data_IF_460850049961
#
_entry.id   IF_460850049961
#
_cell.length_a   1.000
_cell.length_b   1.000
_cell.length_c   1.000
_cell.angle_alpha   90.00
_cell.angle_beta   90.00
_cell.angle_gamma   90.00
#
_symmetry.space_group_name_H-M   'P 1'
#
loop_
_entity.id
_entity.type
_entity.pdbx_description
1 polymer ?
#
# COMPACT_ATOMS: atom_id res chain seq x y z
N UNK A 1 -40.27 36.44 15.18
CA UNK A 1 -39.09 36.83 14.36
C UNK A 1 -38.26 35.87 13.88
N UNK A 2 -38.59 34.32 14.17
CA UNK A 2 -38.08 33.54 13.51
C UNK A 2 -38.36 33.25 11.84
N UNK A 3 -39.71 33.08 11.62
CA UNK A 3 -39.77 33.02 10.35
C UNK A 3 -39.59 34.02 9.31
N UNK A 4 -39.37 35.28 9.42
CA UNK A 4 -38.81 36.39 8.73
C UNK A 4 -37.70 36.48 8.72
N UNK A 5 -36.89 35.53 9.61
CA UNK A 5 -35.67 35.26 9.11
C UNK A 5 -35.18 34.35 7.91
N UNK A 6 -35.88 33.20 8.18
CA UNK A 6 -35.80 32.13 7.27
C UNK A 6 -36.17 32.67 5.80
N UNK A 7 -37.34 33.90 6.06
CA UNK A 7 -38.50 34.05 4.42
C UNK A 7 -36.82 35.29 4.12
N UNK A 8 -36.19 35.85 4.65
CA UNK A 8 -35.27 36.90 4.24
C UNK A 8 -33.83 36.14 3.54
N UNK A 9 -33.57 35.20 4.72
CA UNK A 9 -32.77 34.28 3.87
C UNK A 9 -32.67 33.64 2.38
N UNK A 10 -33.85 33.14 2.60
CA UNK A 10 -34.23 32.71 1.41
C UNK A 10 -34.48 33.11 -0.14
N UNK A 11 -35.05 34.53 0.70
CA UNK A 11 -34.99 35.86 -0.24
C UNK A 11 -33.61 36.11 -0.87
N UNK A 12 -32.53 36.64 0.17
CA UNK A 12 -31.24 36.46 -0.62
C UNK A 12 -30.71 35.72 -1.16
N UNK A 13 -30.69 34.59 -0.98
CA UNK A 13 -30.32 33.44 -1.49
C UNK A 13 -31.30 33.17 -3.19
N UNK A 14 -32.25 33.41 -3.30
CA UNK A 14 -33.16 33.95 -4.52
C UNK A 14 -32.34 34.87 -5.37
N UNK A 15 -32.17 35.64 -4.81
CA UNK A 15 -31.42 36.73 -5.80
C UNK A 15 -30.06 36.64 -5.70
N UNK A 16 -29.74 36.28 -4.84
CA UNK A 16 -28.27 35.61 -5.21
C UNK A 16 -27.78 34.73 -6.39
N UNK A 17 -28.69 33.71 -6.49
CA UNK A 17 -28.88 32.52 -6.99
C UNK A 17 -29.22 33.30 -8.84
N UNK A 18 -30.22 34.65 -8.84
CA UNK A 18 -30.68 35.09 -10.22
C UNK A 18 -29.57 35.51 -10.72
N UNK A 19 -28.79 36.71 -9.81
CA UNK A 19 -27.64 37.56 -10.03
C UNK A 19 -26.41 36.92 -10.31
N UNK A 20 -26.27 35.60 -10.54
CA UNK A 20 -25.10 34.61 -10.65
C UNK A 20 -24.75 34.73 -12.18
N UNK A 21 -23.28 35.05 -12.45
CA UNK A 21 -22.95 35.21 -14.02
C UNK A 21 -22.74 33.92 -14.22
N UNK A 22 -23.42 33.26 -15.52
CA UNK A 22 -23.14 32.31 -16.02
C UNK A 22 -21.83 31.44 -16.17
N UNK A 23 -20.72 32.03 -16.47
CA UNK A 23 -19.93 32.01 -16.57
C UNK A 23 -18.59 31.67 -15.28
N UNK A 24 -19.24 31.75 -13.91
CA UNK A 24 -19.19 31.44 -13.03
C UNK A 24 -19.03 30.18 -12.35
N UNK A 25 -20.45 29.89 -12.78
CA UNK A 25 -20.85 28.40 -12.66
C UNK A 25 -20.32 27.38 -12.89
N UNK A 26 -19.08 27.30 -13.94
CA UNK A 26 -18.71 26.53 -14.34
C UNK A 26 -17.27 25.55 -13.25
N UNK A 27 -16.72 26.98 -13.06
CA UNK A 27 -15.77 27.52 -11.96
C UNK A 27 -16.14 26.56 -10.64
N UNK A 28 -17.16 26.96 -10.04
CA UNK A 28 -17.69 26.73 -8.89
C UNK A 28 -18.17 25.19 -8.72
N UNK A 29 -18.78 24.44 -9.84
CA UNK A 29 -19.29 23.20 -10.19
C UNK A 29 -17.87 21.89 -10.27
N UNK A 30 -16.80 22.43 -10.73
CA UNK A 30 -15.72 21.75 -10.99
C UNK A 30 -14.68 22.03 -9.95
N UNK A 31 -14.61 22.99 -9.29
CA UNK A 31 -14.15 23.17 -7.76
C UNK A 31 -14.91 22.62 -6.84
N UNK A 32 -15.80 22.21 -6.58
CA UNK A 32 -17.07 21.53 -6.09
C UNK A 32 -16.84 20.13 -5.92
N UNK A 33 -16.50 19.97 -7.12
CA UNK A 33 -16.18 18.56 -7.94
C UNK A 33 -14.80 17.95 -7.38
N UNK A 34 -13.80 18.88 -7.49
CA UNK A 34 -12.32 18.28 -7.00
C UNK A 34 -12.59 18.50 -5.36
N UNK A 35 -12.92 19.39 -4.51
CA UNK A 35 -13.13 19.39 -2.97
C UNK A 35 -13.99 17.77 -2.76
N UNK A 36 -14.76 17.50 -3.50
CA UNK A 36 -15.32 16.25 -3.05
C UNK A 36 -14.75 15.45 -3.56
N UNK A 37 -13.99 15.05 -4.50
CA UNK A 37 -13.18 13.71 -4.87
C UNK A 37 -11.62 13.79 -3.94
N UNK A 38 -11.40 15.10 -3.71
CA UNK A 38 -10.07 14.90 -2.64
C UNK A 38 -10.56 14.72 -1.28
N UNK A 39 -11.61 14.62 -0.71
CA UNK A 39 -12.33 14.18 0.52
C UNK A 39 -12.28 12.99 0.44
N UNK A 40 -13.06 12.11 -1.04
CA UNK A 40 -13.53 11.03 -1.12
C UNK A 40 -12.07 10.05 -1.21
N UNK A 41 -10.82 10.51 -1.79
CA UNK A 41 -9.31 10.08 -1.92
C UNK A 41 -8.59 10.10 -0.56
N UNK A 42 -8.53 11.29 -0.15
CA UNK A 42 -8.09 11.11 1.62
C UNK A 42 -9.36 9.94 2.44
N UNK A 43 -10.07 10.08 2.09
CA UNK A 43 -11.11 9.03 3.05
C UNK A 43 -10.64 7.70 2.73
N UNK A 44 -10.64 7.10 1.48
CA UNK A 44 -9.95 6.15 0.96
C UNK A 44 -8.69 5.50 1.43
N UNK A 45 -7.83 6.50 1.30
CA UNK A 45 -6.66 6.91 2.04
C UNK A 45 -6.46 6.12 3.37
N UNK A 46 -7.18 6.70 4.22
CA UNK A 46 -7.29 6.73 5.75
C UNK A 46 -7.68 5.48 5.85
N UNK A 47 -9.31 4.71 5.30
CA UNK A 47 -9.71 3.35 4.91
C UNK A 47 -8.63 2.45 4.57
N UNK A 48 -7.46 2.33 3.85
CA UNK A 48 -6.84 1.31 3.51
C UNK A 48 -5.48 1.04 4.40
N UNK A 49 -5.26 3.01 5.19
CA UNK A 49 -4.65 2.57 6.15
C UNK A 49 -4.50 2.02 6.83
N UNK A 50 -5.90 2.14 7.76
CA UNK A 50 -6.77 1.40 8.77
C UNK A 50 -6.41 -0.13 8.54
N UNK A 51 -6.66 -0.46 7.33
CA UNK A 51 -6.64 -2.12 7.05
C UNK A 51 -5.49 -2.81 7.11
N UNK A 52 -4.51 -1.78 6.43
CA UNK A 52 -3.21 -2.13 6.58
C UNK A 52 -2.27 -2.46 7.78
N UNK A 53 -2.81 -1.37 8.99
CA UNK A 53 -2.42 -1.58 10.09
C UNK A 53 -3.21 -2.83 10.94
N UNK A 54 -4.00 -3.17 10.59
CA UNK A 54 -5.10 -4.36 11.18
C UNK A 54 -3.83 -5.19 11.05
N UNK A 55 -3.61 -5.18 9.99
CA UNK A 55 -3.00 -6.70 9.03
C UNK A 55 -1.91 -6.72 9.89
N UNK A 56 -1.22 -5.30 10.10
CA UNK A 56 0.36 -5.90 10.50
C UNK A 56 0.22 -6.06 12.17
N UNK A 57 -0.90 -5.64 12.69
CA UNK A 57 -1.06 -5.74 14.26
C UNK A 57 -1.06 -7.38 14.42
N UNK A 58 -1.84 -7.98 13.61
CA UNK A 58 -2.57 -9.08 13.60
C UNK A 58 -1.36 -10.13 13.57
N UNK A 59 -0.87 -10.13 12.15
CA UNK A 59 0.49 -10.35 12.14
C UNK A 59 1.53 -10.22 13.45
N UNK A 60 1.57 -8.93 13.94
CA UNK A 60 2.70 -8.84 14.98
C UNK A 60 2.34 -9.86 16.65
N UNK A 61 0.58 -10.03 15.91
CA UNK A 61 0.31 -10.75 17.48
C UNK A 61 0.76 -12.44 17.04
N UNK A 62 0.41 -12.45 16.00
CA UNK A 62 0.70 -13.92 15.88
C UNK A 62 1.98 -14.80 15.72
N UNK A 63 2.85 -14.03 15.20
CA UNK A 63 4.38 -13.94 15.25
C UNK A 63 5.22 -13.69 16.16
N UNK A 64 4.61 -14.29 17.74
CA UNK A 64 5.57 -13.05 18.79
C UNK A 64 6.60 -14.28 18.97
N UNK A 65 6.94 -15.47 18.65
CA UNK A 65 7.42 -16.32 19.14
C UNK A 65 8.93 -16.26 18.19
N UNK A 66 10.56 -16.13 18.54
CA UNK A 66 11.47 -16.24 18.23
C UNK A 66 12.19 -17.87 18.40
N UNK A 67 12.50 -18.15 17.06
CA UNK A 67 13.52 -19.30 17.40
C UNK A 67 14.71 -19.37 16.33
N UNK A 68 15.91 -19.46 16.54
CA UNK A 68 17.14 -19.67 15.70
C UNK A 68 16.68 -20.84 14.53
N UNK A 69 16.73 -20.40 13.65
CA UNK A 69 16.51 -21.30 12.52
C UNK A 69 18.02 -21.69 11.73
N UNK A 70 18.64 -22.72 11.80
CA UNK A 70 19.49 -23.09 10.66
C UNK A 70 19.52 -23.74 9.50
N UNK A 71 20.56 -22.94 8.49
CA UNK A 71 19.75 -23.49 6.94
C UNK A 71 20.63 -24.56 6.69
N UNK A 72 19.76 -25.79 6.35
CA UNK A 72 20.56 -27.26 6.75
C UNK A 72 20.49 -27.45 5.07
N UNK A 73 20.05 -27.04 4.09
CA UNK A 73 19.65 -27.33 2.57
C UNK A 73 19.80 -26.27 1.96
N UNK A 74 19.79 -26.22 0.75
CA UNK A 74 20.07 -25.18 -0.37
C UNK A 74 19.81 -26.18 -1.79
N UNK A 75 18.37 -26.03 -2.04
CA UNK A 75 17.86 -26.13 -3.29
C UNK A 75 18.82 -25.18 -4.15
N UNK A 76 19.28 -25.69 -5.32
CA UNK A 76 20.09 -25.13 -6.84
C UNK A 76 18.60 -25.49 -7.92
N UNK A 77 17.67 -24.21 -7.63
CA UNK A 77 16.91 -24.43 -9.09
C UNK A 77 17.34 -23.03 -9.91
N UNK A 78 17.90 -23.79 -11.36
CA UNK A 78 17.70 -23.31 -12.37
C UNK A 78 17.01 -22.89 -13.25
N UNK A 79 15.97 -21.86 -13.34
CA UNK A 79 15.33 -21.06 -14.52
C UNK A 79 15.77 -21.08 -15.91
N UNK A 80 15.03 -21.50 -17.07
CA UNK A 80 15.60 -21.06 -18.18
C UNK A 80 14.85 -20.13 -19.02
N UNK A 81 15.00 -18.80 -18.28
CA UNK A 81 14.32 -17.93 -19.07
C UNK A 81 14.63 -17.13 -20.46
N UNK A 82 13.76 -17.08 -21.79
CA UNK A 82 13.76 -16.99 -22.87
C UNK A 82 13.68 -15.29 -22.60
N UNK A 83 14.81 -14.25 -23.00
CA UNK A 83 14.62 -12.90 -22.57
C UNK A 83 14.70 -12.48 -24.21
N UNK A 84 13.44 -11.67 -24.78
CA UNK A 84 13.61 -11.22 -26.21
C UNK A 84 14.12 -9.57 -26.27
N UNK A 85 15.41 -9.76 -26.82
CA UNK A 85 15.79 -8.80 -26.98
C UNK A 85 15.88 -7.36 -27.52
N UNK A 86 15.92 -6.36 -28.06
CA UNK A 86 15.24 -5.91 -28.72
C UNK A 86 16.16 -5.40 -29.83
N UNK A 87 17.12 -6.40 -30.43
CA UNK A 87 17.70 -6.41 -31.86
C UNK A 87 16.71 -7.87 -31.87
N UNK A 88 15.68 -8.31 -31.62
CA UNK A 88 14.78 -9.56 -32.02
C UNK A 88 15.14 -10.64 -32.12
N UNK A 89 16.57 -10.59 -31.45
CA UNK A 89 17.12 -12.32 -31.01
C UNK A 89 16.51 -12.57 -29.52
N UNK A 90 16.34 -13.76 -29.45
CA UNK A 90 15.92 -15.00 -28.04
C UNK A 90 17.31 -15.01 -27.24
N UNK A 91 17.93 -14.39 -26.48
CA UNK A 91 18.57 -15.02 -25.78
C UNK A 91 18.02 -16.35 -24.45
N UNK A 92 18.87 -17.13 -24.25
CA UNK A 92 18.74 -17.75 -22.53
C UNK A 92 18.99 -17.42 -21.94
N UNK A 93 18.49 -16.49 -20.69
CA UNK A 93 19.17 -16.25 -19.29
C UNK A 93 18.66 -17.32 -18.53
N UNK A 94 20.10 -17.86 -18.27
CA UNK A 94 19.89 -19.07 -16.82
C UNK A 94 19.65 -18.37 -15.76
N UNK A 95 18.90 -18.04 -14.89
CA UNK A 95 18.88 -17.58 -13.29
C UNK A 95 18.86 -18.57 -12.59
N UNK A 96 19.92 -18.89 -12.21
CA UNK A 96 20.09 -19.83 -10.96
C UNK A 96 19.18 -18.99 -9.32
N UNK A 97 18.82 -19.73 -8.73
CA UNK A 97 17.71 -19.81 -7.26
C UNK A 97 18.79 -20.33 -6.31
N UNK A 98 18.85 -19.97 -5.18
CA UNK A 98 19.56 -21.16 -4.29
C UNK A 98 18.33 -20.81 -3.12
N UNK A 99 17.26 -21.62 -3.13
CA UNK A 99 16.26 -21.55 -2.16
C UNK A 99 16.87 -22.58 -0.69
N UNK A 100 16.77 -21.73 0.02
CA UNK A 100 16.87 -22.58 1.69
C UNK A 100 16.22 -23.07 2.25
N UNK A 101 16.38 -24.37 2.87
CA UNK A 101 15.73 -25.06 3.83
C UNK A 101 15.78 -25.19 4.91
N UNK A 102 15.48 -24.22 5.61
CA UNK A 102 16.00 -24.41 7.64
C UNK A 102 15.50 -25.32 8.55
N UNK A 103 15.81 -25.51 9.53
CA UNK A 103 15.80 -26.40 10.56
C UNK A 103 15.84 -25.41 11.65
N UNK A 104 14.60 -26.21 12.75
CA UNK A 104 14.39 -25.13 14.08
C UNK A 104 13.77 -25.89 14.78
N UNK A 105 14.15 -26.24 16.34
CA UNK A 105 13.62 -26.62 17.01
C UNK A 105 12.68 -25.92 18.43
N UNK A 106 11.36 -26.03 18.03
CA UNK A 106 10.68 -25.60 19.45
C UNK A 106 10.02 -26.30 20.45
N UNK A 107 9.81 -26.06 21.43
CA UNK A 107 9.85 -26.94 22.15
C UNK A 107 10.35 -28.45 22.56
N UNK A 108 11.14 -28.42 21.82
CA UNK A 108 11.70 -30.41 21.59
C UNK A 108 11.51 -30.90 20.45
N UNK A 109 10.62 -30.33 19.85
CA UNK A 109 9.89 -30.68 18.39
C UNK A 109 10.66 -30.21 17.18
N UNK A 110 11.98 -30.42 16.39
CA UNK A 110 12.15 -30.19 15.37
C UNK A 110 11.11 -30.02 14.19
N UNK A 111 11.48 -28.83 13.40
CA UNK A 111 10.23 -28.58 12.06
C UNK A 111 11.51 -28.20 11.18
N UNK A 112 10.87 -28.17 9.90
CA UNK A 112 11.82 -28.17 8.49
C UNK A 112 10.88 -27.33 7.32
N UNK A 113 11.43 -25.67 7.56
CA UNK A 113 10.38 -24.61 6.59
C UNK A 113 11.77 -24.52 5.30
N UNK A 114 10.83 -24.60 4.15
CA UNK A 114 11.67 -24.53 3.19
C UNK A 114 10.92 -22.96 2.87
N UNK A 115 12.02 -21.99 2.39
CA UNK A 115 11.86 -20.79 2.16
C UNK A 115 11.78 -20.32 0.59
N UNK A 116 10.96 -19.03 0.10
CA UNK A 116 10.74 -18.91 -0.83
C UNK A 116 11.69 -17.59 -1.72
N UNK A 117 12.69 -17.28 -0.47
CA UNK A 117 13.58 -16.52 -0.99
C UNK A 117 14.52 -16.79 -1.39
N UNK A 118 15.33 -16.44 -2.36
CA UNK A 118 16.73 -17.06 -2.76
C UNK A 118 17.86 -16.58 -2.25
N UNK A 119 18.51 -17.07 -1.65
CA UNK A 119 19.98 -16.81 -1.02
C UNK A 119 20.78 -16.54 -2.54
N UNK A 120 21.99 -15.49 -1.83
CA UNK A 120 23.43 -14.90 -2.96
C UNK A 120 24.08 -16.10 -3.02
N UNK A 121 24.27 -17.50 -2.50
CA UNK A 121 25.02 -18.40 -2.92
C UNK A 121 25.22 -19.61 -1.80
N UNK A 122 25.32 -20.37 -2.22
CA UNK A 122 25.73 -21.69 -1.29
C UNK A 122 26.47 -21.56 -0.52
N UNK A 123 26.98 -20.72 0.04
CA UNK A 123 28.28 -20.42 1.06
C UNK A 123 27.33 -20.74 2.36
N UNK A 124 26.46 -19.67 2.43
CA UNK A 124 25.24 -19.51 3.34
C UNK A 124 24.41 -20.95 4.11
N UNK A 125 25.58 -22.04 3.41
CA UNK A 125 24.79 -23.45 4.20
C UNK A 125 25.43 -23.15 5.69
N UNK A 126 24.55 -23.42 7.11
CA UNK A 126 24.74 -23.33 7.84
C UNK A 126 24.75 -22.21 8.91
N UNK A 127 24.19 -20.78 8.44
CA UNK A 127 24.19 -19.47 8.89
C UNK A 127 22.59 -19.73 9.40
N UNK A 128 23.09 -19.50 10.74
CA UNK A 128 21.87 -19.00 11.60
C UNK A 128 20.90 -18.19 11.30
N UNK A 129 19.54 -17.92 11.40
CA UNK A 129 18.72 -17.14 10.94
C UNK A 129 17.93 -16.82 12.06
N UNK A 130 17.40 -15.61 12.58
CA UNK A 130 16.02 -15.35 13.49
C UNK A 130 14.94 -15.74 12.68
N UNK A 131 13.68 -16.61 12.89
CA UNK A 131 12.75 -16.95 12.82
C UNK A 131 11.92 -16.52 13.44
N UNK A 132 10.79 -15.90 12.91
CA UNK A 132 9.48 -15.67 13.82
C UNK A 132 8.15 -16.26 13.54
N UNK A 133 7.78 -17.33 14.25
CA UNK A 133 6.91 -18.25 14.73
C UNK A 133 5.48 -17.70 15.75
N UNK A 134 3.88 -18.36 15.27
CA UNK A 134 3.40 -18.47 16.05
C UNK A 134 3.24 -19.80 17.41
N UNK A 135 3.26 -18.93 18.03
CA UNK A 135 3.73 -19.89 19.67
C UNK A 135 2.52 -21.31 19.68
N UNK A 136 1.41 -21.00 18.84
CA UNK A 136 -0.19 -22.15 19.10
C UNK A 136 0.37 -22.76 17.70
N UNK A 137 0.66 -22.84 16.58
CA UNK A 137 1.24 -22.92 15.58
C UNK A 137 2.96 -23.15 14.91
N UNK A 138 3.71 -23.75 16.17
CA UNK A 138 5.18 -23.33 15.11
C UNK A 138 5.59 -23.90 13.94
N UNK A 139 4.95 -24.54 13.29
CA UNK A 139 5.11 -24.85 11.72
C UNK A 139 4.98 -23.24 11.18
N UNK A 140 4.45 -22.95 11.06
CA UNK A 140 3.85 -21.27 10.77
C UNK A 140 5.19 -20.49 10.80
N UNK A 141 6.03 -20.40 10.40
CA UNK A 141 7.50 -19.46 10.49
C UNK A 141 7.70 -18.20 9.45
N UNK A 142 8.03 -17.52 9.77
CA UNK A 142 8.41 -16.51 8.52
C UNK A 142 9.70 -15.81 8.75
N UNK A 143 11.00 -15.80 8.08
CA UNK A 143 11.60 -15.08 7.73
C UNK A 143 11.76 -13.66 8.22
N UNK A 144 11.03 -13.13 7.42
CA UNK A 144 10.84 -11.51 7.42
C UNK A 144 9.71 -11.13 8.84
N UNK A 145 10.43 -10.48 9.61
CA UNK A 145 9.44 -9.54 10.78
C UNK A 145 8.50 -9.05 10.16
N UNK A 146 7.18 -9.11 10.37
CA UNK A 146 6.41 -8.35 10.00
C UNK A 146 6.39 -6.71 9.58
N UNK A 147 6.56 -5.60 8.53
CA UNK A 147 6.81 -4.62 8.61
C UNK A 147 5.67 -3.46 8.57
N UNK A 148 5.88 -2.36 9.17
CA UNK A 148 5.19 -1.86 9.63
C UNK A 148 4.61 -0.97 7.83
N UNK A 149 3.67 -0.76 7.08
CA UNK A 149 2.80 -0.66 5.91
C UNK A 149 3.11 0.97 6.20
N UNK A 150 4.77 1.96 6.58
CA UNK A 150 4.94 3.17 6.49
C UNK A 150 4.73 3.55 4.75
N UNK A 151 4.44 2.87 3.31
CA UNK A 151 3.87 3.58 2.45
C UNK A 151 2.57 2.93 2.01
N UNK A 152 2.01 2.60 2.68
CA UNK A 152 0.65 1.99 2.48
C UNK A 152 -0.14 3.57 2.64
N UNK A 153 -0.56 4.15 1.04
CA UNK A 153 -1.95 5.10 1.23
C UNK A 153 -1.66 6.46 1.10
N UNK A 154 0.28 6.48 0.74
CA UNK A 154 1.02 7.57 0.46
C UNK A 154 0.62 8.44 -0.80
N UNK A 155 0.26 6.96 -1.84
CA UNK A 155 -0.23 7.83 -3.00
C UNK A 155 -1.50 8.42 -3.38
N UNK A 156 -2.51 7.89 -2.10
CA UNK A 156 -4.28 8.70 -2.08
C UNK A 156 -4.18 10.10 -0.88
N UNK A 157 -3.09 10.06 -0.01
CA UNK A 157 -2.65 11.50 0.45
C UNK A 157 -2.24 12.14 -0.63
N UNK A 158 -1.30 11.80 -1.39
CA UNK A 158 -0.43 12.36 -2.37
C UNK A 158 -1.91 12.87 -3.62
N UNK A 159 -2.25 12.55 -3.92
CA UNK A 159 -3.54 11.99 -5.01
C UNK A 159 -4.47 13.74 -4.25
N UNK A 160 -5.35 12.84 -2.99
CA UNK A 160 -5.53 14.62 -2.92
C UNK A 160 -5.42 15.45 -2.27
N UNK A 161 -4.38 15.37 -1.96
CA UNK A 161 -3.08 17.27 -2.05
C UNK A 161 -3.07 17.85 -3.58
N UNK A 162 -3.03 16.80 -4.76
CA UNK A 162 -3.23 17.53 -6.24
C UNK A 162 -5.07 18.01 -6.65
N UNK A 163 -5.64 16.88 -5.82
CA UNK A 163 -7.10 17.09 -6.51
C UNK A 163 -7.63 18.68 -4.98
N UNK A 164 -6.66 18.96 -4.46
CA UNK A 164 -7.13 20.29 -3.06
C UNK A 164 -6.41 21.29 -4.26
N UNK A 165 -5.14 20.72 -4.35
CA UNK A 165 -4.63 22.41 -5.14
C UNK A 165 -5.36 22.69 -6.40
N UNK A 166 -5.85 21.66 -7.00
CA UNK A 166 -6.64 21.63 -9.00
C UNK A 166 -7.87 22.88 -8.20
N UNK A 167 -8.53 22.16 -7.12
CA UNK A 167 -9.75 22.69 -6.66
C UNK A 167 -9.47 23.90 -6.00
N UNK A 168 -8.73 24.43 -5.44
CA UNK A 168 -8.36 25.95 -4.82
C UNK A 168 -8.13 26.88 -6.33
N UNK A 169 -7.14 26.07 -7.15
CA UNK A 169 -6.69 26.91 -8.45
C UNK A 169 -7.99 27.22 -9.47
N UNK A 170 -8.79 26.48 -9.39
CA UNK A 170 -10.20 26.58 -9.91
C UNK A 170 -11.52 27.45 -9.31
N UNK A 171 -10.75 27.92 -7.85
CA UNK A 171 -12.13 28.95 -7.21
C UNK A 171 -11.44 30.36 -7.49
N UNK A 172 -9.94 29.88 -7.57
CA UNK A 172 -9.11 31.35 -7.97
C UNK A 172 -9.28 31.98 -9.08
N UNK A 173 -9.97 31.05 -10.28
CA UNK A 173 -10.02 31.97 -11.43
C UNK A 173 -8.57 31.47 -12.52
N UNK A 174 -7.28 30.76 -11.82
CA UNK A 174 -6.53 30.78 -12.43
C UNK A 174 -6.20 29.62 -13.19
N UNK A 175 -6.77 28.27 -13.01
CA UNK A 175 -7.29 26.84 -14.16
C UNK A 175 -8.07 27.52 -15.19
N UNK A 176 -7.48 27.83 -16.77
CA UNK A 176 -7.83 27.69 -17.49
C UNK A 176 -8.33 26.35 -18.35
N UNK A 177 -9.62 25.70 -18.18
CA UNK A 177 -10.43 24.94 -18.49
C UNK A 177 -10.46 24.88 -20.31
N UNK A 178 -9.49 24.58 -20.82
CA UNK A 178 -9.61 24.67 -22.01
C UNK A 178 -10.02 23.38 -22.89
#
# INVERSE_FOLDING_TARGET
>A
MKSIKVIVIGFILAVALVAWPAGYMQYITAGIGFLLAAVLMAWLGVRRRKSAQKEYKDDMRRYTGTTMMKVVWIEESADERWEHQKDGSDRPRRETYYLPTYEYTVNGTTYRYSSRQSLSGKRDLGRQVMGYYDPAKPECITENRPRKPVLGGFLFFFGALILLFFGIMTFTGNATIS
#
